data_IF_859622147476
#
_entry.id   IF_859622147476
#
_cell.length_a   1.000
_cell.length_b   1.000
_cell.length_c   1.000
_cell.angle_alpha   90.00
_cell.angle_beta   90.00
_cell.angle_gamma   90.00
#
_symmetry.space_group_name_H-M   'P 1'
#
loop_
_entity.id
_entity.type
_entity.pdbx_description
1 polymer ?
#
# COMPACT_ATOMS: atom_id res chain seq x y z
N UNK A 1 1.04 -13.56 -26.10
CA UNK A 1 1.34 -14.64 -25.11
C UNK A 1 0.64 -15.86 -25.90
N UNK A 2 -0.71 -15.35 -25.95
CA UNK A 2 -1.80 -16.94 -26.33
C UNK A 2 -1.47 -17.63 -27.45
N UNK A 3 -1.29 -16.27 -28.76
CA UNK A 3 -0.85 -17.02 -30.06
C UNK A 3 0.49 -17.48 -29.87
N UNK A 4 1.29 -17.52 -29.33
CA UNK A 4 2.62 -17.82 -28.79
C UNK A 4 2.90 -19.24 -28.36
N UNK A 5 1.71 -19.71 -28.06
CA UNK A 5 1.71 -20.59 -27.33
C UNK A 5 3.17 -20.86 -26.00
N UNK A 6 2.97 -19.34 -25.07
CA UNK A 6 3.76 -19.52 -23.89
C UNK A 6 3.48 -20.50 -23.49
N UNK A 7 4.17 -21.32 -22.07
CA UNK A 7 4.14 -22.57 -21.01
C UNK A 7 3.24 -21.66 -20.02
N UNK A 8 3.18 -20.10 -19.70
CA UNK A 8 2.72 -19.39 -18.79
C UNK A 8 2.47 -18.33 -19.20
N UNK A 9 1.62 -17.43 -18.60
CA UNK A 9 0.99 -15.97 -18.31
C UNK A 9 1.05 -15.56 -16.92
N UNK A 10 2.01 -14.48 -16.93
CA UNK A 10 1.88 -13.75 -15.69
C UNK A 10 1.89 -12.54 -15.69
N UNK A 11 0.80 -12.11 -14.23
CA UNK A 11 -0.33 -11.35 -14.70
C UNK A 11 -0.49 -10.26 -13.65
N UNK A 12 -0.10 -8.76 -13.83
CA UNK A 12 -0.17 -7.78 -12.80
C UNK A 12 -1.05 -6.65 -13.43
N UNK A 13 -2.51 -7.06 -13.20
CA UNK A 13 -3.58 -6.64 -13.57
C UNK A 13 -3.67 -5.02 -12.84
N UNK A 14 -4.33 -3.95 -13.79
CA UNK A 14 -4.40 -2.74 -13.74
C UNK A 14 -5.14 -2.57 -12.75
N UNK A 15 -6.53 -2.95 -13.01
CA UNK A 15 -7.64 -3.10 -12.08
C UNK A 15 -8.45 -4.39 -11.61
N UNK A 16 -9.11 -4.46 -11.06
CA UNK A 16 -10.01 -5.82 -10.09
C UNK A 16 -10.65 -5.98 -11.93
N UNK A 17 -11.55 -5.62 -12.52
CA UNK A 17 -12.23 -6.04 -13.23
C UNK A 17 -12.00 -5.66 -14.92
N UNK A 18 -12.50 -6.67 -15.56
CA UNK A 18 -12.52 -6.43 -17.09
C UNK A 18 -11.81 -7.83 -17.45
N UNK A 19 -11.41 -8.61 -16.74
CA UNK A 19 -10.64 -9.61 -17.48
C UNK A 19 -11.50 -11.12 -17.60
N UNK A 20 -12.31 -11.42 -17.25
CA UNK A 20 -12.92 -12.55 -17.57
C UNK A 20 -13.48 -13.21 -18.90
N UNK A 21 -12.96 -12.30 -19.96
CA UNK A 21 -13.07 -12.92 -21.65
C UNK A 21 -11.28 -13.47 -21.31
N UNK A 22 -10.49 -12.12 -21.62
CA UNK A 22 -9.46 -13.10 -21.50
C UNK A 22 -8.72 -13.72 -21.27
N UNK A 23 -9.29 -14.05 -19.60
CA UNK A 23 -8.49 -14.89 -19.03
C UNK A 23 -9.17 -16.80 -19.34
N UNK A 24 -10.30 -16.24 -19.71
CA UNK A 24 -11.21 -17.74 -20.47
C UNK A 24 -10.51 -17.83 -21.70
N UNK A 25 -10.13 -17.09 -22.51
CA UNK A 25 -9.45 -17.35 -23.61
C UNK A 25 -7.73 -17.95 -23.35
N UNK A 26 -7.19 -18.33 -22.31
CA UNK A 26 -6.20 -18.29 -21.53
C UNK A 26 -6.15 -19.73 -21.59
N UNK A 27 -7.06 -19.89 -20.62
CA UNK A 27 -7.44 -21.24 -20.01
C UNK A 27 -8.56 -22.13 -21.19
N UNK A 28 -8.87 -21.49 -22.04
CA UNK A 28 -9.61 -22.32 -23.57
C UNK A 28 -7.99 -22.85 -24.41
N UNK A 29 -7.03 -22.08 -24.20
CA UNK A 29 -5.77 -22.55 -24.84
C UNK A 29 -4.91 -23.56 -23.64
N UNK A 30 -5.38 -23.93 -22.50
CA UNK A 30 -4.83 -24.58 -21.68
C UNK A 30 -2.97 -24.21 -21.03
N UNK A 31 -3.54 -22.26 -21.12
CA UNK A 31 -2.28 -21.78 -20.60
C UNK A 31 -2.58 -21.27 -19.22
N UNK A 32 -1.26 -21.83 -18.34
CA UNK A 32 -1.95 -21.43 -16.76
C UNK A 32 -1.44 -19.80 -16.67
N UNK A 33 -2.45 -19.19 -15.75
CA UNK A 33 -2.56 -17.76 -15.86
C UNK A 33 -1.94 -17.62 -14.29
N UNK A 34 -0.81 -16.89 -13.79
CA UNK A 34 -0.22 -16.61 -12.33
C UNK A 34 -0.52 -15.12 -12.33
N UNK A 35 -1.45 -14.78 -11.24
CA UNK A 35 -1.65 -13.33 -11.13
C UNK A 35 -0.50 -12.93 -9.80
N UNK A 36 -0.11 -11.98 -10.31
CA UNK A 36 0.83 -11.31 -9.56
C UNK A 36 0.12 -9.77 -8.87
N UNK A 37 0.63 -9.42 -7.42
CA UNK A 37 0.83 -8.34 -6.43
C UNK A 37 -0.85 -7.73 -6.60
N UNK A 38 -1.53 -7.22 -7.63
CA UNK A 38 -2.59 -6.85 -7.68
C UNK A 38 -3.78 -7.97 -7.77
N UNK A 39 -5.01 -7.66 -7.48
CA UNK A 39 -5.66 -8.97 -7.77
C UNK A 39 -6.87 -8.76 -8.55
N UNK A 40 -7.87 -9.98 -9.55
CA UNK A 40 -8.95 -9.94 -10.28
C UNK A 40 -9.87 -10.33 -9.89
N UNK A 41 -11.15 -9.66 -10.03
CA UNK A 41 -12.71 -9.83 -9.81
C UNK A 41 -13.27 -10.63 -10.33
N UNK A 42 -12.93 -11.66 -10.62
CA UNK A 42 -13.59 -12.72 -11.86
C UNK A 42 -14.80 -13.70 -11.17
N UNK A 43 -15.77 -13.88 -12.13
CA UNK A 43 -17.10 -14.89 -11.95
C UNK A 43 -16.84 -15.71 -11.18
N UNK A 44 -15.89 -16.50 -12.17
CA UNK A 44 -14.79 -18.02 -12.34
C UNK A 44 -13.42 -17.73 -11.63
N UNK A 45 -13.58 -18.42 -10.36
CA UNK A 45 -12.05 -18.79 -9.96
C UNK A 45 -11.30 -19.19 -10.76
N UNK A 46 -11.99 -20.57 -11.38
CA UNK A 46 -11.11 -21.39 -11.97
C UNK A 46 -10.03 -20.87 -13.49
N UNK A 47 -10.41 -19.46 -13.53
CA UNK A 47 -9.69 -18.68 -14.40
C UNK A 47 -8.25 -18.04 -14.50
N UNK A 48 -7.58 -18.54 -13.65
CA UNK A 48 -6.97 -18.22 -13.18
C UNK A 48 -6.26 -19.87 -12.31
N UNK A 49 -4.67 -19.53 -12.30
CA UNK A 49 -4.20 -21.07 -11.52
C UNK A 49 -3.45 -20.49 -10.44
N UNK A 50 -3.02 -19.72 -9.93
CA UNK A 50 -2.86 -19.46 -8.60
C UNK A 50 -2.51 -17.69 -8.91
N UNK A 51 -2.74 -17.02 -7.35
CA UNK A 51 -2.35 -15.88 -7.45
C UNK A 51 -1.41 -15.28 -5.85
N UNK A 52 -0.63 -14.41 -6.52
CA UNK A 52 0.53 -14.25 -5.25
C UNK A 52 1.28 -12.65 -5.11
N UNK A 53 0.76 -11.87 -3.83
CA UNK A 53 0.41 -10.81 -3.79
C UNK A 53 0.36 -10.58 -2.30
N UNK A 54 0.16 -9.14 -2.28
CA UNK A 54 0.15 -7.95 -0.67
C UNK A 54 -1.59 -8.52 -0.20
N UNK A 55 -1.68 -8.50 1.06
CA UNK A 55 -2.91 -8.33 1.95
C UNK A 55 -3.05 -6.71 1.76
N UNK A 56 -3.28 -6.01 1.00
CA UNK A 56 -3.48 -4.63 1.09
C UNK A 56 -4.63 -4.06 1.55
N UNK A 57 -5.86 -4.37 2.08
CA UNK A 57 -6.26 -4.39 4.03
C UNK A 57 -5.66 -4.45 4.96
N UNK A 58 -4.93 -5.62 5.12
CA UNK A 58 -4.07 -5.70 6.13
C UNK A 58 -2.78 -4.49 5.91
N UNK A 59 -2.39 -4.29 5.15
CA UNK A 59 -1.27 -3.03 4.78
C UNK A 59 -2.28 -1.95 5.31
N UNK A 60 -3.30 -1.32 5.17
CA UNK A 60 -4.34 -0.24 5.40
C UNK A 60 -4.80 -0.73 6.99
N UNK A 61 -4.70 -1.65 7.38
CA UNK A 61 -5.14 -2.07 8.98
C UNK A 61 -3.81 -1.58 9.33
N UNK A 62 -2.74 -2.12 9.60
CA UNK A 62 -1.47 -1.66 9.99
C UNK A 62 -1.06 -0.51 10.02
N UNK A 63 -1.46 0.29 8.98
CA UNK A 63 -1.24 1.67 9.08
C UNK A 63 -2.27 2.88 10.02
N UNK A 64 -3.53 2.09 9.76
CA UNK A 64 -4.29 2.77 11.20
C UNK A 64 -3.89 2.25 12.63
N UNK A 65 -3.77 1.28 12.78
CA UNK A 65 -3.46 0.74 14.18
C UNK A 65 -2.23 1.55 14.27
N UNK A 66 -1.02 2.10 13.61
CA UNK A 66 0.01 2.60 14.14
C UNK A 66 -0.34 3.63 14.35
N UNK A 67 -1.19 4.66 13.60
CA UNK A 67 -1.88 5.58 13.58
C UNK A 67 -2.47 6.33 15.20
N UNK A 68 -3.38 5.23 15.56
CA UNK A 68 -4.06 5.14 16.95
C UNK A 68 -3.25 4.83 17.77
N UNK A 69 -1.97 4.38 17.92
CA UNK A 69 -1.18 4.00 19.24
C UNK A 69 -0.10 4.90 18.90
N UNK A 70 0.32 5.66 18.22
CA UNK A 70 0.94 6.95 17.66
C UNK A 70 0.14 7.72 18.85
N UNK A 71 -0.81 8.35 18.00
CA UNK A 71 -1.58 9.22 19.28
C UNK A 71 -2.09 9.33 20.30
N UNK A 72 -2.44 7.78 20.90
CA UNK A 72 -2.10 7.24 22.05
C UNK A 72 -1.07 7.91 23.14
N UNK A 73 0.14 7.12 22.55
CA UNK A 73 1.48 7.57 22.88
C UNK A 73 1.62 8.46 23.15
N UNK A 74 1.12 9.65 22.08
CA UNK A 74 1.59 11.11 22.62
C UNK A 74 0.58 11.62 23.62
N UNK A 75 -0.59 10.84 24.12
CA UNK A 75 -1.22 11.63 24.83
C UNK A 75 -2.41 12.80 24.17
N UNK A 76 -2.90 12.32 22.85
CA UNK A 76 -3.13 13.15 21.63
C UNK A 76 -4.23 12.06 20.90
N UNK A 77 -4.88 11.21 22.04
CA UNK A 77 -6.04 10.26 21.64
C UNK A 77 -7.41 10.84 21.47
N UNK A 78 -7.47 12.11 22.09
CA UNK A 78 -8.42 12.75 21.62
C UNK A 78 -8.56 14.11 20.65
N UNK A 79 -7.41 14.16 20.45
CA UNK A 79 -7.31 15.71 19.42
C UNK A 79 -8.08 15.27 18.19
N UNK A 80 -8.69 16.46 17.53
CA UNK A 80 -9.40 16.29 16.61
C UNK A 80 -8.27 15.98 15.48
N UNK A 81 -8.50 14.85 13.97
CA UNK A 81 -7.15 14.73 13.08
C UNK A 81 -8.13 14.55 12.05
N UNK A 82 -7.73 15.98 11.02
CA UNK A 82 -8.17 15.89 9.72
C UNK A 82 -7.33 15.40 8.74
N UNK A 83 -8.05 14.50 8.31
CA UNK A 83 -6.95 13.53 7.36
C UNK A 83 -7.27 13.96 5.46
N UNK A 84 -6.42 13.75 4.85
CA UNK A 84 -6.18 13.51 3.26
C UNK A 84 -5.86 12.22 3.43
N UNK A 85 -6.58 11.43 2.18
CA UNK A 85 -6.53 10.42 1.35
C UNK A 85 -6.16 10.78 -0.09
N UNK A 86 -4.67 10.57 -0.31
CA UNK A 86 -4.23 10.73 -1.96
C UNK A 86 -4.41 9.25 -2.04
N UNK A 87 -5.57 8.81 -2.71
CA UNK A 87 -6.03 7.44 -3.39
C UNK A 87 -4.81 6.84 -5.13
N UNK A 88 -4.20 6.01 -4.76
CA UNK A 88 -4.05 5.10 -6.02
C UNK A 88 -5.06 5.50 -7.14
N UNK A 89 -4.65 4.45 -8.06
CA UNK A 89 -5.44 4.09 -9.15
C UNK A 89 -7.02 3.28 -9.24
N UNK A 90 -8.20 4.10 -9.35
CA UNK A 90 -9.47 3.83 -8.92
C UNK A 90 -10.06 2.55 -9.25
N UNK A 91 -9.91 1.17 -8.91
CA UNK A 91 -10.33 0.46 -8.87
C UNK A 91 -9.30 -0.87 -9.00
N UNK A 92 -7.75 -0.37 -8.84
CA UNK A 92 -6.75 -1.21 -8.20
C UNK A 92 -7.43 -1.95 -6.92
N UNK A 93 -6.75 -3.16 -6.61
CA UNK A 93 -7.00 -3.99 -5.73
C UNK A 93 -6.37 -3.21 -4.28
N UNK A 94 -5.40 -2.14 -4.59
CA UNK A 94 -3.96 -2.16 -3.74
C UNK A 94 -4.83 -0.76 -3.14
N UNK A 95 -5.23 0.19 -3.73
CA UNK A 95 -6.25 1.07 -4.10
C UNK A 95 -7.28 0.91 -2.90
N UNK A 96 -8.10 0.20 -3.39
CA UNK A 96 -9.78 -0.35 -2.64
C UNK A 96 -9.12 -1.00 -0.97
N UNK A 97 -8.28 -1.68 -1.38
CA UNK A 97 -7.55 -2.21 0.28
C UNK A 97 -7.45 -1.21 1.19
N UNK A 98 -6.52 -0.40 0.85
CA UNK A 98 -5.72 0.56 1.82
C UNK A 98 -7.10 1.76 2.00
N UNK A 99 -7.52 2.28 1.18
CA UNK A 99 -8.69 3.05 1.44
C UNK A 99 -10.07 2.74 2.40
N UNK A 100 -9.74 1.25 2.30
CA UNK A 100 -10.93 0.61 3.23
C UNK A 100 -10.91 0.50 4.19
N UNK A 101 -9.49 0.65 4.36
CA UNK A 101 -9.08 0.29 5.79
C UNK A 101 -9.05 1.77 6.54
N UNK A 102 -8.63 3.11 5.91
CA UNK A 102 -8.77 4.16 6.08
C UNK A 102 -10.07 4.07 6.64
N UNK A 103 -11.43 4.28 6.16
CA UNK A 103 -12.44 4.47 6.10
C UNK A 103 -13.38 4.13 7.05
N UNK A 104 -12.94 2.46 7.68
CA UNK A 104 -13.33 2.00 8.28
C UNK A 104 -12.45 2.30 9.49
N UNK A 105 -11.05 3.09 9.71
CA UNK A 105 -10.46 3.84 10.95
C UNK A 105 -11.48 4.57 10.99
N UNK A 106 -11.72 5.62 9.99
CA UNK A 106 -12.28 7.07 10.20
C UNK A 106 -13.88 7.06 10.75
N UNK A 107 -14.20 5.96 10.64
CA UNK A 107 -15.62 5.75 10.75
C UNK A 107 -15.68 4.93 12.58
N UNK A 108 -14.46 4.53 13.27
CA UNK A 108 -14.63 3.95 14.16
C UNK A 108 -14.10 4.57 15.75
N UNK A 109 -13.51 6.67 14.74
CA UNK A 109 -13.36 7.52 15.74
C UNK A 109 -14.06 8.70 15.33
N UNK A 110 -14.93 9.15 16.00
CA UNK A 110 -15.29 10.57 16.39
C UNK A 110 -14.83 12.05 16.41
N UNK A 111 -13.76 11.84 16.26
CA UNK A 111 -12.04 12.86 16.37
C UNK A 111 -11.31 12.87 15.40
N UNK A 112 -12.01 12.03 14.49
CA UNK A 112 -11.31 11.58 13.38
C UNK A 112 -11.92 12.25 11.82
N UNK A 113 -11.19 12.80 10.49
CA UNK A 113 -12.46 13.71 9.41
C UNK A 113 -11.24 13.59 8.37
N UNK A 114 -12.22 12.71 7.20
CA UNK A 114 -11.57 12.72 6.18
C UNK A 114 -11.65 14.24 5.40
N UNK A 115 -10.87 15.28 5.06
CA UNK A 115 -11.02 16.12 4.60
C UNK A 115 -11.04 16.36 3.15
N UNK A 116 -10.14 15.60 2.60
CA UNK A 116 -10.17 15.01 0.90
C UNK A 116 -9.65 13.60 0.86
N UNK A 117 -10.43 13.40 0.07
CA UNK A 117 -10.37 12.00 -0.63
C UNK A 117 -9.83 12.16 -1.93
N UNK A 118 -8.66 11.69 -2.86
CA UNK A 118 -8.65 12.15 -4.44
C UNK A 118 -7.59 11.24 -4.75
N UNK A 119 -7.70 10.81 -6.48
CA UNK A 119 -6.94 9.92 -6.72
C UNK A 119 -5.47 10.50 -7.06
N UNK A 120 -4.31 10.23 -6.24
CA UNK A 120 -2.94 10.55 -7.11
C UNK A 120 -2.88 9.14 -8.29
N UNK A 121 -3.34 8.64 -8.66
CA UNK A 121 -2.78 7.85 -9.43
C UNK A 121 -1.63 6.74 -9.51
N UNK A 122 -0.97 6.50 -8.30
CA UNK A 122 -0.08 5.77 -7.97
C UNK A 122 1.13 7.23 -8.37
N UNK A 123 1.01 8.02 -8.68
CA UNK A 123 2.29 9.13 -9.28
C UNK A 123 2.74 10.39 -8.65
N UNK A 124 3.71 10.52 -8.89
CA UNK A 124 4.15 11.51 -8.07
C UNK A 124 3.86 12.94 -8.75
N UNK A 125 3.40 13.24 -9.72
CA UNK A 125 3.15 13.95 -9.88
C UNK A 125 1.40 14.49 -9.63
N UNK A 126 0.74 13.78 -9.83
CA UNK A 126 -0.61 13.47 -9.50
C UNK A 126 -0.90 13.91 -8.02
N UNK A 127 0.04 13.14 -7.08
CA UNK A 127 -0.13 13.30 -5.72
C UNK A 127 0.30 14.81 -5.30
N UNK A 128 0.94 15.14 -6.18
CA UNK A 128 1.74 16.18 -5.66
C UNK A 128 0.43 17.58 -6.18
N UNK A 129 -0.19 17.39 -7.17
CA UNK A 129 -1.06 17.96 -8.04
C UNK A 129 -2.42 18.31 -6.84
N UNK A 130 -3.06 17.05 -6.39
CA UNK A 130 -3.74 16.76 -5.43
C UNK A 130 -3.45 17.51 -3.62
N UNK A 131 -2.28 17.14 -3.37
CA UNK A 131 -1.84 18.04 -2.13
C UNK A 131 -2.03 19.67 -2.64
N UNK A 132 -1.35 19.95 -3.72
CA UNK A 132 -1.74 21.69 -3.58
C UNK A 132 -2.83 22.09 -3.60
N UNK A 133 -3.70 21.69 -4.92
CA UNK A 133 -5.21 21.71 -4.36
C UNK A 133 -6.06 21.22 -3.07
N UNK A 134 -5.59 20.44 -2.01
CA UNK A 134 -6.09 20.24 -0.61
C UNK A 134 -5.03 21.13 0.06
N UNK A 135 -4.28 21.87 -0.02
CA UNK A 135 -3.62 23.18 0.44
C UNK A 135 -4.21 24.19 0.55
N UNK A 136 -4.78 24.04 -0.76
CA UNK A 136 -5.87 25.83 -0.94
C UNK A 136 -6.60 25.52 -0.39
N UNK A 137 -7.73 24.58 0.03
CA UNK A 137 -9.06 24.46 0.66
C UNK A 137 -8.90 23.76 2.16
N UNK A 138 -7.88 23.83 2.79
CA UNK A 138 -7.71 23.17 3.78
C UNK A 138 -6.23 23.51 4.50
N UNK A 139 -6.30 24.29 5.40
CA UNK A 139 -5.50 24.83 6.34
C UNK A 139 -4.71 24.33 7.52
N UNK A 140 -5.49 23.38 8.18
CA UNK A 140 -5.67 22.73 8.90
C UNK A 140 -5.74 20.94 8.62
N UNK A 141 -4.31 20.31 8.11
CA UNK A 141 -4.31 18.88 7.51
C UNK A 141 -2.70 18.26 8.76
N UNK A 142 -3.55 17.53 9.45
CA UNK A 142 -2.62 16.46 10.74
C UNK A 142 -2.21 15.44 9.74
N UNK A 143 -2.93 14.84 8.71
CA UNK A 143 -2.46 13.61 8.39
C UNK A 143 -2.50 13.41 6.72
N UNK A 144 -1.27 13.11 5.78
CA UNK A 144 -1.94 12.95 4.59
C UNK A 144 -1.30 11.44 4.30
N UNK A 145 -2.61 10.26 4.32
CA UNK A 145 -2.44 9.02 4.06
C UNK A 145 -2.31 8.86 2.50
N UNK A 146 -1.28 8.48 1.95
CA UNK A 146 -0.52 8.60 0.62
C UNK A 146 -0.48 6.76 0.51
N UNK A 147 -1.28 6.16 -0.83
CA UNK A 147 -1.35 5.14 -0.88
C UNK A 147 -0.22 4.46 -1.63
N UNK A 148 1.03 5.00 -1.83
CA UNK A 148 2.73 4.70 -2.19
C UNK A 148 2.98 5.76 -1.36
N UNK A 149 4.45 5.45 -2.11
CA UNK A 149 5.81 6.09 -2.14
C UNK A 149 5.88 7.51 -3.02
N UNK A 150 5.37 6.79 -4.59
CA UNK A 150 5.57 8.23 -5.46
C UNK A 150 4.63 9.42 -4.75
N UNK A 151 3.26 9.42 -4.64
CA UNK A 151 2.41 9.67 -4.31
C UNK A 151 2.74 10.84 -2.52
N UNK A 152 3.26 9.84 -1.67
CA UNK A 152 3.83 10.54 -0.29
C UNK A 152 5.00 11.69 -0.80
N UNK A 153 6.04 11.01 -2.47
CA UNK A 153 6.70 12.19 -2.21
C UNK A 153 6.39 13.39 -2.98
N UNK A 154 5.36 13.65 -4.04
CA UNK A 154 4.48 14.72 -4.43
C UNK A 154 3.84 15.45 -3.38
N UNK A 155 3.03 14.62 -2.56
CA UNK A 155 2.61 15.28 -1.38
C UNK A 155 3.42 16.05 -0.57
N UNK A 156 4.68 15.57 -0.39
CA UNK A 156 5.60 16.36 0.50
C UNK A 156 6.19 17.40 -0.31
N UNK A 157 6.89 17.35 -1.42
CA UNK A 157 7.18 18.30 -2.24
C UNK A 157 6.07 19.82 -1.98
N UNK A 158 5.28 19.43 -2.43
CA UNK A 158 3.23 20.24 -2.23
C UNK A 158 3.26 20.85 -1.07
N UNK A 159 3.64 20.10 0.26
CA UNK A 159 3.61 20.43 1.52
C UNK A 159 4.50 21.82 1.93
N UNK A 160 5.96 21.57 1.78
CA UNK A 160 7.03 22.31 1.97
C UNK A 160 6.93 23.44 0.64
N UNK A 161 6.03 23.45 -0.50
CA UNK A 161 6.36 24.62 -1.62
C UNK A 161 5.26 25.38 -1.04
N UNK A 162 4.50 25.01 0.19
CA UNK A 162 3.42 25.85 0.95
C UNK A 162 3.68 26.44 1.87
N UNK A 163 5.54 26.11 1.95
CA UNK A 163 6.03 26.59 3.46
C UNK A 163 5.59 25.51 5.14
N UNK A 164 4.77 24.69 4.72
CA UNK A 164 4.68 23.82 5.78
C UNK A 164 5.68 23.08 6.40
N UNK A 165 5.66 22.06 6.74
CA UNK A 165 6.75 21.11 7.64
C UNK A 165 5.79 20.07 7.68
N UNK A 166 6.90 18.81 7.54
CA UNK A 166 6.09 17.68 7.23
C UNK A 166 7.08 16.80 8.48
N UNK A 167 6.18 16.19 8.95
CA UNK A 167 7.03 15.28 10.49
C UNK A 167 5.90 14.85 11.52
N UNK A 168 6.39 14.46 12.57
CA UNK A 168 5.73 13.50 14.04
C UNK A 168 5.33 14.85 14.58
N UNK A 169 5.59 15.81 15.02
CA UNK A 169 5.48 16.93 15.88
C UNK A 169 4.48 17.36 16.01
N UNK A 170 3.71 18.24 17.17
CA UNK A 170 2.90 18.65 16.86
C UNK A 170 3.02 19.89 15.97
N UNK A 171 1.60 20.24 14.85
CA UNK A 171 1.39 20.90 14.11
C UNK A 171 2.63 20.99 12.50
N UNK A 172 3.05 20.03 12.64
CA UNK A 172 3.75 19.41 11.15
C UNK A 172 3.07 18.49 10.98
N UNK A 173 2.50 18.17 9.15
CA UNK A 173 1.89 17.18 8.74
C UNK A 173 2.80 16.11 8.88
N UNK A 174 1.64 14.85 9.18
CA UNK A 174 1.99 13.48 9.19
C UNK A 174 1.59 12.73 8.29
N UNK A 175 3.06 12.23 7.23
CA UNK A 175 2.83 11.61 5.56
C UNK A 175 3.12 9.86 6.34
N UNK A 176 1.79 9.41 5.60
CA UNK A 176 1.46 7.66 5.61
C UNK A 176 2.13 7.28 3.93
N UNK A 177 3.16 6.50 4.17
CA UNK A 177 3.04 5.83 2.64
C UNK A 177 3.24 4.56 2.85
N UNK A 178 2.96 3.70 1.67
CA UNK A 178 3.15 2.14 1.20
C UNK A 178 4.67 2.04 0.16
N UNK A 179 4.69 0.94 0.32
CA UNK A 179 5.51 -0.19 -0.67
C UNK A 179 7.22 -0.40 0.08
N UNK A 180 7.62 0.73 0.92
CA UNK A 180 9.05 1.00 1.59
C UNK A 180 9.95 0.50 0.40
N UNK A 181 9.87 1.24 -0.38
CA UNK A 181 11.22 1.60 -1.46
C UNK A 181 12.43 1.94 -0.83
N UNK A 182 13.54 1.74 -1.30
CA UNK A 182 14.63 2.35 -1.02
C UNK A 182 14.82 3.91 -0.86
N UNK A 183 13.66 4.32 -1.44
CA UNK A 183 13.57 5.67 -1.65
C UNK A 183 12.28 6.32 -0.36
N UNK A 184 11.23 4.93 -0.51
CA UNK A 184 10.41 6.08 0.61
C UNK A 184 11.00 5.38 1.61
N UNK A 185 11.94 4.32 2.36
CA UNK A 185 12.71 4.31 3.46
C UNK A 185 13.62 5.27 3.64
N UNK A 186 14.48 6.10 2.74
CA UNK A 186 15.67 7.42 3.02
C UNK A 186 14.47 8.57 3.68
N UNK A 187 13.02 8.79 3.37
CA UNK A 187 12.18 9.85 3.53
C UNK A 187 11.58 9.02 4.91
N UNK A 188 11.81 8.17 5.14
CA UNK A 188 11.12 7.60 6.43
C UNK A 188 12.36 8.06 7.50
N UNK A 189 13.65 7.83 7.17
CA UNK A 189 14.91 7.61 7.92
C UNK A 189 15.24 9.08 7.81
N UNK A 190 14.85 10.40 7.17
CA UNK A 190 14.76 11.51 7.43
C UNK A 190 13.59 12.21 8.11
N UNK A 191 12.72 11.60 8.38
CA UNK A 191 11.20 11.93 9.16
C UNK A 191 10.32 12.44 8.47
N UNK A 192 10.71 12.28 7.01
CA UNK A 192 9.52 13.06 5.82
C UNK A 192 8.69 12.09 6.00
N UNK A 193 8.45 10.88 5.72
CA UNK A 193 7.78 10.07 6.04
C UNK A 193 7.64 9.42 7.36
N UNK A 194 6.61 9.41 8.26
CA UNK A 194 5.96 9.42 9.93
C UNK A 194 6.21 7.86 9.65
N UNK A 195 5.46 7.06 8.91
CA UNK A 195 5.32 5.20 8.83
C UNK A 195 5.17 5.11 6.80
N UNK A 196 5.70 3.73 6.85
CA UNK A 196 5.61 3.27 5.46
C UNK A 196 5.46 2.06 5.33
N UNK A 197 4.50 1.15 5.19
CA UNK A 197 3.68 -0.37 5.06
C UNK A 197 4.26 -0.47 3.76
N UNK A 198 4.90 -2.13 4.41
CA UNK A 198 5.52 -2.39 3.11
C UNK A 198 4.41 -3.31 2.40
N UNK A 199 4.88 -2.93 0.86
CA UNK A 199 4.56 -3.97 -0.19
C UNK A 199 5.69 -4.51 -0.72
N UNK A 200 5.36 -5.40 -0.73
CA UNK A 200 6.93 -6.53 -1.10
C UNK A 200 6.89 -6.83 -2.47
N UNK A 201 7.95 -6.46 -3.65
CA UNK A 201 7.64 -6.42 -5.02
C UNK A 201 8.73 -7.42 -5.48
N UNK A 202 8.93 -8.56 -4.47
CA UNK A 202 9.83 -9.86 -5.13
C UNK A 202 9.24 -10.37 -5.69
N UNK A 203 8.41 -11.13 -6.16
CA UNK A 203 7.57 -11.82 -7.24
C UNK A 203 8.23 -12.97 -7.93
N UNK A 204 9.01 -12.13 -8.30
CA UNK A 204 10.16 -13.58 -9.24
C UNK A 204 10.01 -14.59 -8.97
N UNK A 205 10.89 -14.81 -7.88
CA UNK A 205 11.64 -15.82 -6.92
C UNK A 205 9.71 -17.30 -6.53
N UNK A 206 8.95 -16.55 -6.09
CA UNK A 206 7.77 -16.84 -5.85
C UNK A 206 7.04 -17.40 -6.84
N UNK A 207 6.72 -16.76 -7.80
CA UNK A 207 6.34 -17.31 -9.18
C UNK A 207 6.97 -18.43 -10.21
N UNK A 208 8.43 -18.15 -9.58
CA UNK A 208 9.30 -19.32 -10.20
C UNK A 208 8.85 -20.94 -9.53
N UNK A 209 9.02 -20.68 -8.62
CA UNK A 209 8.39 -21.37 -7.14
C UNK A 209 6.91 -22.26 -7.50
N UNK A 210 6.19 -21.39 -7.74
CA UNK A 210 4.83 -21.99 -8.05
C UNK A 210 4.72 -22.69 -9.86
N UNK A 211 5.67 -22.23 -10.72
CA UNK A 211 5.59 -22.83 -11.84
C UNK A 211 6.08 -24.23 -11.92
N UNK A 212 7.62 -24.46 -10.84
CA UNK A 212 8.06 -25.78 -10.56
C UNK A 212 7.18 -26.84 -10.07
N UNK A 213 6.48 -25.80 -9.12
CA UNK A 213 5.44 -27.13 -8.67
C UNK A 213 4.71 -28.03 -9.68
N UNK A 214 4.01 -26.56 -10.80
CA UNK A 214 3.08 -26.92 -11.57
C UNK A 214 4.02 -28.39 -12.65
N UNK A 215 5.16 -27.96 -12.93
CA UNK A 215 5.52 -28.51 -13.60
C UNK A 215 6.38 -30.19 -13.07
N UNK A 216 6.37 -30.23 -12.01
CA UNK A 216 6.20 -31.65 -10.81
C UNK A 216 5.17 -32.20 -11.22
N UNK A 217 3.77 -31.34 -11.30
CA UNK A 217 2.02 -31.79 -11.19
C UNK A 217 1.80 -31.85 -9.70
N UNK A 218 2.64 -31.06 -8.67
CA UNK A 218 2.05 -30.58 -7.74
C UNK A 218 0.78 -29.91 -7.45
N UNK A 219 0.47 -29.77 -5.87
CA UNK A 219 -0.41 -28.81 -5.65
C UNK A 219 0.03 -27.64 -5.38
N UNK A 220 -0.65 -26.80 -6.20
CA UNK A 220 -0.60 -25.11 -5.98
C UNK A 220 -1.74 -24.39 -4.80
N UNK A 221 -1.56 -23.55 -4.37
CA UNK A 221 -2.08 -22.49 -3.48
C UNK A 221 -2.89 -22.27 -4.09
N UNK A 222 -4.01 -21.57 -4.45
CA UNK A 222 -5.03 -20.75 -5.24
C UNK A 222 -4.42 -19.21 -5.10
N UNK A 223 -4.29 -18.81 -3.35
CA UNK A 223 -3.55 -17.43 -3.10
C UNK A 223 -2.56 -17.56 -1.74
N UNK A 224 -1.50 -17.14 -2.40
CA UNK A 224 -0.43 -16.91 -1.54
C UNK A 224 0.12 -15.46 -1.05
N UNK A 225 -0.28 -15.24 0.19
CA UNK A 225 -0.13 -13.54 0.86
C UNK A 225 1.71 -13.76 0.41
N UNK A 226 2.36 -12.74 0.42
CA UNK A 226 3.73 -12.27 0.96
C UNK A 226 3.55 -11.52 2.08
N UNK A 227 4.79 -12.10 3.05
CA UNK A 227 5.25 -11.10 4.30
C UNK A 227 5.59 -9.64 4.21
N UNK A 228 5.34 -8.76 4.78
CA UNK A 228 5.33 -7.73 4.97
C UNK A 228 6.08 -6.98 5.74
N UNK A 229 6.33 -5.86 6.55
CA UNK A 229 6.83 -5.50 7.74
C UNK A 229 6.11 -3.82 7.46
N UNK A 230 6.81 -3.14 8.48
CA UNK A 230 6.30 -1.50 8.45
C UNK A 230 7.61 -0.94 9.00
N UNK A 231 7.59 0.32 8.69
CA UNK A 231 8.87 1.21 8.72
C UNK A 231 8.51 2.35 9.32
N UNK A 232 8.91 2.68 10.40
CA UNK A 232 8.83 4.12 11.10
C UNK A 232 10.04 4.75 11.56
N UNK A 233 9.51 6.28 11.29
CA UNK A 233 10.72 7.11 11.55
C UNK A 233 11.28 6.75 13.15
N UNK A 234 10.75 6.67 13.95
CA UNK A 234 11.03 6.82 15.53
C UNK A 234 10.26 4.97 16.08
N UNK A 235 10.67 5.13 17.48
CA UNK A 235 10.31 4.10 18.15
C UNK A 235 8.82 4.19 18.90
N UNK A 236 8.61 5.29 18.75
CA UNK A 236 7.03 5.89 19.54
C UNK A 236 5.92 4.69 19.27
N UNK A 237 5.91 3.94 18.44
CA UNK A 237 4.84 2.18 18.75
C UNK A 237 5.85 1.36 17.85
N UNK A 238 6.54 0.61 19.08
CA UNK A 238 7.10 -0.82 18.12
C UNK A 238 6.25 -2.05 17.98
N UNK A 239 5.08 -2.20 17.86
CA UNK A 239 4.47 -3.54 16.80
C UNK A 239 2.92 -2.33 17.05
N UNK A 240 2.16 -3.45 16.33
CA UNK A 240 0.59 -3.30 16.67
C UNK A 240 0.02 -4.01 16.26
N UNK A 241 -1.72 -4.58 16.78
CA UNK A 241 -2.29 -5.22 16.65
C UNK A 241 -3.42 -5.10 16.02
N UNK A 242 -3.63 -5.96 14.57
CA UNK A 242 -4.29 -5.94 13.76
C UNK A 242 -5.65 -7.35 13.60
N UNK A 243 -6.73 -7.48 13.13
CA UNK A 243 -7.58 -8.41 13.02
C UNK A 243 -6.56 -9.62 12.22
N UNK A 244 -5.58 -9.89 11.49
CA UNK A 244 -4.98 -10.81 11.07
C UNK A 244 -3.24 -10.77 11.85
N UNK A 245 -3.21 -10.18 12.94
CA UNK A 245 -2.79 -10.51 13.87
C UNK A 245 -1.82 -9.41 15.07
N UNK A 246 -0.31 -9.71 14.93
CA UNK A 246 0.64 -8.63 15.56
C UNK A 246 1.45 -8.57 14.79
N UNK A 247 2.59 -7.79 14.49
CA UNK A 247 3.73 -6.71 13.68
C UNK A 247 4.27 -6.21 14.34
N UNK A 248 5.57 -6.47 14.24
CA UNK A 248 6.60 -5.85 14.52
C UNK A 248 7.28 -4.20 13.59
N UNK A 249 7.18 -2.83 14.45
CA UNK A 249 7.33 -1.66 13.24
C UNK A 249 9.10 -2.10 13.43
N UNK A 250 9.43 -1.49 12.63
CA UNK A 250 11.31 -1.66 12.30
C UNK A 250 11.57 0.25 12.13
N UNK A 251 11.88 0.95 13.27
CA UNK A 251 12.40 1.70 12.96
C UNK A 251 13.28 1.54 12.14
N UNK A 252 13.69 2.80 11.07
CA UNK A 252 14.41 2.72 9.66
C UNK A 252 15.77 3.56 10.21
N UNK A 253 16.70 2.70 9.95
CA UNK A 253 18.39 3.10 9.82
C UNK A 253 19.10 2.76 8.85
N UNK A 254 20.15 3.43 8.80
CA UNK A 254 21.19 3.33 7.64
C UNK A 254 21.05 1.81 7.42
N UNK A 255 21.60 0.93 8.11
CA UNK A 255 22.09 -0.59 8.00
C UNK A 255 20.57 -1.43 7.82
N UNK A 256 19.29 -1.09 8.32
CA UNK A 256 17.69 -1.27 7.72
C UNK A 256 18.19 -1.09 6.17
N UNK A 257 18.28 0.30 5.50
CA UNK A 257 18.32 0.52 4.62
C UNK A 257 19.09 -0.61 3.54
N UNK A 258 20.84 -0.62 3.78
CA UNK A 258 21.26 -1.46 3.10
C UNK A 258 21.47 -2.88 3.21
N UNK A 259 20.51 -3.33 4.24
CA UNK A 259 20.47 -4.96 4.23
C UNK A 259 19.07 -5.15 3.06
N UNK A 260 17.74 -4.24 2.75
CA UNK A 260 17.37 -4.78 1.81
C UNK A 260 17.59 -4.79 0.60
N UNK A 261 16.92 -5.83 -0.17
CA UNK A 261 17.30 -6.36 -1.72
C UNK A 261 16.63 -5.08 -2.48
N UNK A 262 15.67 -4.53 -2.22
CA UNK A 262 14.95 -3.40 -3.28
C UNK A 262 14.62 -1.85 -2.10
#
# INVERSE_FOLDING_TARGET
>A
FIQQEVDYIVLAPVTETGWDTVLQEAKDADIPVIIVDRMVNVKDDSLYTAWVGSNFRNEGDKAVAWMEDFFKSKGRDKDPLNIVDIQGTIGASAQIGRTDALEAGVKKHSNWKLVAQQTGEFTQAKGQEVMESVLKQHSDIDVVYCENDNEAFGAIDAIKAAGKKVGTDKGEIMVFSFDSTKAGLNKVLSGEIALDTECNPLHGPRVQNIIEKLEKGEKVDKKAYVDEKMFAADDTVKSVTTGAGNFDVTVVTQDVIKGRAY
#
